data_IF_464519147658
#
_entry.id   IF_464519147658
#
_cell.length_a   1.000
_cell.length_b   1.000
_cell.length_c   1.000
_cell.angle_alpha   90.00
_cell.angle_beta   90.00
_cell.angle_gamma   90.00
#
_symmetry.space_group_name_H-M   'P 1'
#
loop_
_entity.id
_entity.type
_entity.pdbx_description
1 polymer ?
#
# COMPACT_ATOMS: atom_id res chain seq x y z
N UNK A 1 20.76 -7.20 46.49
CA UNK A 1 20.88 -5.88 45.96
C UNK A 1 20.95 -5.55 44.77
N UNK A 2 22.64 -6.34 44.47
CA UNK A 2 22.54 -6.48 42.91
C UNK A 2 21.81 -6.70 42.11
N UNK A 3 21.55 -7.94 42.24
CA UNK A 3 20.59 -8.56 41.78
C UNK A 3 19.23 -8.08 41.50
N UNK A 4 18.71 -7.33 42.61
CA UNK A 4 17.37 -6.63 42.42
C UNK A 4 17.62 -5.46 41.53
N UNK A 5 18.55 -4.99 41.24
CA UNK A 5 18.72 -3.69 40.58
C UNK A 5 18.77 -4.43 38.73
N UNK A 6 19.57 -5.22 38.80
CA UNK A 6 19.39 -5.77 37.24
C UNK A 6 18.11 -6.21 36.63
N UNK A 7 17.56 -7.12 38.10
CA UNK A 7 16.33 -7.60 37.15
C UNK A 7 14.95 -6.26 37.12
N UNK A 8 15.07 -5.15 37.81
CA UNK A 8 14.42 -4.23 37.71
C UNK A 8 14.71 -3.53 36.20
N UNK A 9 16.06 -3.72 35.93
CA UNK A 9 16.08 -2.86 34.65
C UNK A 9 16.24 -3.90 34.00
N UNK A 10 16.29 -5.26 33.75
CA UNK A 10 15.72 -6.38 32.88
C UNK A 10 14.61 -5.88 32.11
N UNK A 11 13.42 -6.08 33.73
CA UNK A 11 12.39 -5.69 33.28
C UNK A 11 11.66 -4.56 32.78
N UNK A 12 12.27 -3.25 33.00
CA UNK A 12 11.80 -2.01 32.38
C UNK A 12 12.05 -1.91 31.00
N UNK A 13 13.50 -2.46 30.39
CA UNK A 13 13.64 -2.62 29.29
C UNK A 13 12.76 -3.71 28.13
N UNK A 14 12.39 -4.57 28.99
CA UNK A 14 11.36 -5.62 28.36
C UNK A 14 10.14 -5.30 27.94
N UNK A 15 9.84 -4.41 29.06
CA UNK A 15 8.39 -3.25 28.89
C UNK A 15 8.78 -2.51 27.48
N UNK A 16 9.77 -1.78 27.64
CA UNK A 16 9.78 -0.54 27.10
C UNK A 16 9.81 -1.64 25.43
N UNK A 17 10.97 -2.77 25.17
CA UNK A 17 10.71 -3.43 23.79
C UNK A 17 9.25 -3.55 23.28
N UNK A 18 8.36 -3.99 24.69
CA UNK A 18 7.03 -4.54 24.15
C UNK A 18 6.16 -3.88 23.74
N UNK A 19 6.35 -2.28 23.97
CA UNK A 19 5.80 -0.98 23.71
C UNK A 19 6.29 -0.99 22.40
N UNK A 20 7.42 -0.60 22.05
CA UNK A 20 8.45 -0.51 20.87
C UNK A 20 7.59 -1.87 19.55
N UNK A 21 7.63 -3.26 19.88
CA UNK A 21 7.23 -3.86 19.03
C UNK A 21 5.27 -3.67 19.05
N UNK A 22 5.11 -3.39 19.84
CA UNK A 22 3.47 -3.02 19.47
C UNK A 22 3.33 -2.06 18.74
N UNK A 23 4.21 -0.54 18.76
CA UNK A 23 4.18 0.52 18.12
C UNK A 23 4.78 -0.16 16.76
N UNK A 24 5.64 -0.78 16.34
CA UNK A 24 6.22 -1.57 15.14
C UNK A 24 4.67 -2.13 14.09
N UNK A 25 3.98 -2.80 15.32
CA UNK A 25 3.21 -3.78 14.35
C UNK A 25 2.04 -2.65 14.01
N UNK A 26 1.63 -1.81 14.51
CA UNK A 26 0.50 -0.43 14.10
C UNK A 26 1.21 -0.14 12.86
N UNK A 27 2.34 0.51 12.99
CA UNK A 27 2.96 1.11 11.74
C UNK A 27 2.94 -0.11 10.44
N UNK A 28 3.17 -1.05 10.60
CA UNK A 28 2.90 -2.13 9.55
C UNK A 28 1.43 -2.58 8.97
N UNK A 29 1.01 -2.58 10.17
CA UNK A 29 -0.50 -2.52 9.53
C UNK A 29 -1.27 -1.65 8.99
N UNK A 30 -1.08 -0.38 9.67
CA UNK A 30 -1.01 1.09 8.81
C UNK A 30 -0.34 0.91 7.30
N UNK A 31 1.10 0.48 7.25
CA UNK A 31 1.82 0.68 6.02
C UNK A 31 0.98 -0.24 5.03
N UNK A 32 0.66 -1.45 5.68
CA UNK A 32 -0.20 -2.59 4.60
C UNK A 32 -1.64 -2.49 4.17
N UNK A 33 -2.07 -1.68 4.51
CA UNK A 33 -3.54 -0.78 4.33
C UNK A 33 -3.45 0.61 3.55
N UNK A 34 -2.12 1.27 3.58
CA UNK A 34 -1.86 1.92 2.47
C UNK A 34 -1.16 1.41 1.16
N UNK A 35 -0.81 0.55 1.25
CA UNK A 35 -0.55 0.00 0.25
C UNK A 35 -1.10 -0.76 -0.46
N UNK A 36 -2.13 -1.83 0.19
CA UNK A 36 -3.50 -2.07 -0.09
C UNK A 36 -4.38 -1.02 -0.97
N UNK A 37 -4.47 -0.01 -0.75
CA UNK A 37 -5.00 1.32 -0.90
C UNK A 37 -5.05 1.52 -2.43
N UNK A 38 -3.30 2.30 -2.11
CA UNK A 38 -2.63 2.29 -3.31
C UNK A 38 -2.67 1.33 -4.77
N UNK A 39 -2.38 0.16 -4.38
CA UNK A 39 -2.50 -1.22 -5.46
C UNK A 39 -4.27 -1.04 -6.01
N UNK A 40 -5.08 -0.66 -5.56
CA UNK A 40 -6.34 -1.02 -5.81
C UNK A 40 -7.01 0.69 -6.94
N UNK A 41 -6.26 1.30 -6.22
CA UNK A 41 -6.36 2.58 -7.34
C UNK A 41 -5.30 2.47 -8.67
N UNK A 42 -4.04 1.73 -8.32
CA UNK A 42 -3.13 1.43 -9.46
C UNK A 42 -3.70 0.51 -10.43
N UNK A 43 -5.07 -0.39 -10.18
CA UNK A 43 -5.12 -1.32 -11.00
C UNK A 43 -6.61 -0.23 -11.47
N UNK A 44 -7.28 0.81 -10.93
CA UNK A 44 -8.35 0.94 -11.25
C UNK A 44 -7.75 2.05 -12.47
N UNK A 45 -6.45 2.78 -12.30
CA UNK A 45 -5.92 3.64 -13.28
C UNK A 45 -5.53 3.03 -14.85
N UNK A 46 -5.13 1.88 -14.40
CA UNK A 46 -4.53 0.89 -15.47
C UNK A 46 -5.64 0.36 -16.15
N UNK A 47 -6.84 0.24 -15.26
CA UNK A 47 -8.36 -0.39 -16.12
C UNK A 47 -9.08 0.99 -16.96
N UNK A 48 -8.97 2.20 -16.17
CA UNK A 48 -9.19 3.02 -17.05
C UNK A 48 -8.56 3.85 -18.17
N UNK A 49 -7.04 3.47 -18.25
CA UNK A 49 -6.41 3.69 -19.47
C UNK A 49 -6.70 2.40 -20.25
N UNK A 50 -7.02 1.46 -20.44
CA UNK A 50 -7.35 0.77 -21.00
C UNK A 50 -8.51 0.68 -21.98
N UNK A 51 -9.04 1.03 -21.31
CA UNK A 51 -10.78 1.28 -21.70
C UNK A 51 -10.45 2.64 -22.52
N UNK A 52 -9.69 3.53 -22.21
CA UNK A 52 -9.59 5.14 -22.95
C UNK A 52 -8.86 4.86 -24.29
N UNK A 53 -7.42 3.42 -24.14
CA UNK A 53 -6.81 3.47 -25.49
C UNK A 53 -8.01 2.61 -26.18
N UNK A 54 -8.86 1.63 -25.65
CA UNK A 54 -9.58 0.99 -26.98
C UNK A 54 -10.42 1.66 -27.32
N UNK A 55 -11.46 3.12 -26.77
CA UNK A 55 -12.09 4.02 -27.59
C UNK A 55 -11.28 4.67 -28.43
N UNK A 56 -10.27 4.98 -28.09
CA UNK A 56 -9.77 5.83 -28.81
C UNK A 56 -8.97 5.17 -30.48
N UNK A 57 -8.60 3.90 -30.17
CA UNK A 57 -8.57 2.72 -31.71
C UNK A 57 -9.60 2.72 -32.31
N UNK A 58 -10.73 2.53 -31.77
CA UNK A 58 -11.98 2.42 -31.77
C UNK A 58 -12.38 3.16 -32.90
N UNK A 59 -12.23 4.58 -32.39
CA UNK A 59 -12.37 5.78 -33.00
C UNK A 59 -11.91 5.76 -34.27
N UNK A 60 -10.60 6.13 -34.03
CA UNK A 60 -9.47 5.68 -34.71
C UNK A 60 -10.04 5.04 -35.95
N UNK A 61 -10.35 3.99 -35.48
CA UNK A 61 -10.96 2.93 -36.88
C UNK A 61 -12.39 3.22 -37.80
N UNK A 62 -12.96 3.67 -36.82
CA UNK A 62 -14.15 4.65 -37.48
C UNK A 62 -13.96 5.97 -38.40
N UNK A 63 -13.09 6.33 -37.63
CA UNK A 63 -12.82 8.26 -38.75
C UNK A 63 -11.99 7.31 -40.21
N UNK A 64 -11.17 6.34 -39.88
CA UNK A 64 -10.69 5.90 -41.14
C UNK A 64 -11.77 4.97 -42.62
N UNK A 65 -12.79 4.39 -41.73
CA UNK A 65 -13.99 4.08 -42.32
C UNK A 65 -14.82 4.67 -42.97
N UNK A 66 -15.16 5.89 -42.36
CA UNK A 66 -15.95 6.78 -43.16
C UNK A 66 -14.77 7.78 -44.26
N UNK A 67 -13.31 7.96 -44.28
CA UNK A 67 -13.09 8.74 -44.97
C UNK A 67 -13.02 7.60 -46.40
N UNK A 68 -12.80 6.58 -46.16
CA UNK A 68 -13.10 5.27 -47.06
C UNK A 68 -14.57 5.54 -47.84
N UNK A 69 -15.26 5.81 -47.87
CA UNK A 69 -16.03 6.06 -47.80
C UNK A 69 -16.50 7.42 -48.53
#
# INVERSE_FOLDING_TARGET
MLRLTIFLRMSELANKLQAKIKTYKQQIEEAEEIAALNLAKFRKAQQELEETSERAALAEMSARLVRIN
#
